data_IF_383319241873
#
_entry.id   IF_383319241873
#
_cell.length_a   1.000
_cell.length_b   1.000
_cell.length_c   1.000
_cell.angle_alpha   90.00
_cell.angle_beta   90.00
_cell.angle_gamma   90.00
#
_symmetry.space_group_name_H-M   'P 1'
#
loop_
_entity.id
_entity.type
_entity.pdbx_description
1 polymer ?
#
# COMPACT_ATOMS: atom_id res chain seq x y z
N UNK A 1 19.30 -49.44 -31.71
CA UNK A 1 19.39 -49.66 -30.85
C UNK A 1 19.20 -47.89 -29.60
N UNK A 2 18.32 -48.57 -28.86
CA UNK A 2 17.64 -47.19 -28.42
C UNK A 2 18.95 -46.96 -27.03
N UNK A 3 19.41 -45.73 -27.02
CA UNK A 3 20.61 -44.79 -25.79
C UNK A 3 19.56 -43.88 -25.28
N UNK A 4 18.14 -43.72 -25.40
CA UNK A 4 17.41 -42.57 -24.75
C UNK A 4 16.18 -42.66 -23.58
N UNK A 5 16.40 -43.90 -23.09
CA UNK A 5 15.73 -44.28 -22.33
C UNK A 5 15.88 -44.48 -20.84
N UNK A 6 17.00 -44.28 -20.22
CA UNK A 6 17.28 -44.40 -18.80
C UNK A 6 17.83 -43.49 -17.74
N UNK A 7 17.44 -42.03 -17.30
CA UNK A 7 17.72 -41.50 -16.35
C UNK A 7 16.61 -40.77 -16.08
N UNK A 8 15.83 -41.60 -16.01
CA UNK A 8 14.52 -41.39 -14.87
C UNK A 8 13.88 -42.34 -13.94
N UNK A 9 14.32 -42.83 -13.42
CA UNK A 9 14.77 -44.64 -12.35
C UNK A 9 14.34 -44.15 -11.39
N UNK A 10 13.87 -43.80 -10.67
CA UNK A 10 13.73 -44.10 -8.94
C UNK A 10 14.58 -43.93 -7.76
N UNK A 11 14.16 -42.55 -7.46
CA UNK A 11 14.97 -42.47 -5.88
C UNK A 11 14.52 -41.22 -5.44
N UNK A 12 13.50 -41.00 -4.86
CA UNK A 12 12.48 -40.19 -4.42
C UNK A 12 11.65 -40.29 -3.00
N UNK A 13 12.69 -41.05 -1.85
CA UNK A 13 11.67 -40.82 -0.79
C UNK A 13 10.61 -39.91 -1.16
N UNK A 14 9.54 -40.21 -1.00
CA UNK A 14 8.31 -39.20 -0.81
C UNK A 14 8.56 -38.22 -0.12
N UNK A 15 8.41 -36.53 -1.18
CA UNK A 15 8.82 -35.49 -0.74
C UNK A 15 7.46 -35.49 0.26
N UNK A 16 6.66 -35.40 1.33
CA UNK A 16 5.76 -34.84 1.38
C UNK A 16 5.56 -33.41 0.76
N UNK A 17 4.09 -33.21 0.55
CA UNK A 17 3.69 -32.02 -0.46
C UNK A 17 4.52 -31.10 0.71
N UNK A 18 4.77 -29.91 0.40
CA UNK A 18 5.35 -28.68 0.89
C UNK A 18 4.38 -28.24 1.90
N UNK A 19 4.45 -28.19 3.04
CA UNK A 19 3.01 -27.43 3.99
C UNK A 19 2.91 -26.04 3.69
N UNK A 20 2.14 -25.26 3.79
CA UNK A 20 1.84 -24.08 3.76
C UNK A 20 3.18 -22.99 4.68
N UNK A 21 3.02 -23.76 5.82
CA UNK A 21 4.53 -23.11 6.55
C UNK A 21 5.94 -23.28 6.13
N UNK A 22 6.00 -24.70 5.65
CA UNK A 22 7.40 -24.79 4.78
C UNK A 22 7.41 -23.79 3.51
N UNK A 23 5.81 -23.09 2.76
CA UNK A 23 6.14 -22.36 1.73
C UNK A 23 6.17 -20.85 1.97
N UNK A 24 5.36 -20.74 3.51
CA UNK A 24 5.62 -19.27 3.50
C UNK A 24 7.02 -19.11 4.58
N UNK A 25 7.58 -19.82 5.01
CA UNK A 25 9.28 -19.66 5.34
C UNK A 25 10.01 -19.33 4.07
N UNK A 26 10.16 -20.34 3.12
CA UNK A 26 10.42 -20.12 1.71
C UNK A 26 10.64 -18.40 1.10
N UNK A 27 9.01 -18.63 1.02
CA UNK A 27 8.89 -16.72 0.24
C UNK A 27 9.50 -15.65 1.46
N UNK A 28 9.38 -15.59 2.55
CA UNK A 28 10.54 -15.00 3.73
C UNK A 28 11.69 -14.88 3.36
N UNK A 29 12.34 -16.05 3.57
CA UNK A 29 13.59 -16.28 2.76
C UNK A 29 13.83 -15.65 1.43
N UNK A 30 12.83 -15.84 0.45
CA UNK A 30 13.19 -14.74 -0.81
C UNK A 30 12.81 -13.56 -0.67
N UNK A 31 11.96 -13.25 0.02
CA UNK A 31 11.49 -11.58 0.57
C UNK A 31 13.48 -10.80 1.21
N UNK A 32 13.50 -11.83 1.95
CA UNK A 32 15.34 -10.80 2.28
C UNK A 32 16.13 -11.18 1.14
N UNK A 33 16.20 -12.06 0.65
CA UNK A 33 17.10 -12.42 -0.81
C UNK A 33 16.82 -10.87 -1.89
N UNK A 34 15.41 -10.59 -1.65
CA UNK A 34 15.18 -9.59 -2.85
C UNK A 34 15.22 -8.16 -1.97
N UNK A 35 14.85 -8.01 -0.79
CA UNK A 35 15.19 -6.66 -0.23
C UNK A 35 16.77 -6.44 -0.41
N UNK A 36 17.52 -7.02 0.21
CA UNK A 36 18.93 -7.07 0.01
C UNK A 36 19.46 -6.94 -1.47
N UNK A 37 18.92 -7.39 -2.38
CA UNK A 37 19.33 -6.81 -3.75
C UNK A 37 18.85 -5.30 -4.40
N UNK A 38 17.91 -5.33 -3.61
CA UNK A 38 17.43 -3.68 -3.94
C UNK A 38 18.23 -2.91 -3.53
N UNK A 39 18.34 -2.90 -1.76
CA UNK A 39 19.44 -2.10 -1.47
C UNK A 39 20.67 -1.92 -2.22
N UNK A 40 21.16 -3.15 -2.75
CA UNK A 40 22.57 -3.13 -3.17
C UNK A 40 22.40 -2.30 -4.87
N UNK A 41 21.22 -2.57 -5.55
CA UNK A 41 21.09 -1.50 -6.56
C UNK A 41 20.48 0.06 -6.40
N UNK A 42 19.68 0.25 -5.34
CA UNK A 42 19.94 1.56 -5.00
C UNK A 42 21.32 1.86 -4.86
N UNK A 43 22.35 1.73 -3.92
CA UNK A 43 24.07 1.79 -3.72
C UNK A 43 24.17 2.37 -5.06
N UNK A 44 23.72 0.90 -6.19
CA UNK A 44 24.49 1.38 -7.82
C UNK A 44 24.07 2.11 -8.27
N UNK A 45 22.78 3.01 -8.20
CA UNK A 45 21.96 3.77 -8.90
C UNK A 45 22.87 5.27 -8.00
N UNK A 46 22.90 5.24 -6.69
CA UNK A 46 23.62 6.43 -6.67
C UNK A 46 25.15 6.93 -6.80
N UNK A 47 26.04 5.63 -6.78
CA UNK A 47 27.26 5.60 -7.71
C UNK A 47 27.29 6.07 -9.18
N UNK A 48 26.32 5.21 -9.78
CA UNK A 48 26.15 5.91 -11.26
C UNK A 48 26.19 7.40 -11.14
N UNK A 49 24.63 8.00 -10.35
CA UNK A 49 24.39 8.63 -10.39
C UNK A 49 25.53 10.40 -10.14
N UNK A 50 26.32 9.81 -9.23
CA UNK A 50 27.43 10.59 -8.72
C UNK A 50 28.65 10.39 -9.67
N UNK A 51 28.97 9.53 -10.47
CA UNK A 51 29.50 9.09 -11.53
C UNK A 51 29.39 10.09 -12.43
N UNK A 52 28.20 10.34 -12.68
CA UNK A 52 27.21 11.00 -14.23
C UNK A 52 27.58 12.65 -13.79
N UNK A 53 27.19 12.77 -12.72
CA UNK A 53 27.62 14.78 -12.11
C UNK A 53 28.84 15.07 -12.09
N UNK A 54 30.13 13.91 -12.03
CA UNK A 54 31.47 14.11 -11.69
C UNK A 54 31.89 14.78 -13.11
N UNK A 55 31.39 13.56 -13.83
CA UNK A 55 31.64 13.57 -15.56
C UNK A 55 31.24 14.46 -16.18
N UNK A 56 30.24 15.28 -15.89
CA UNK A 56 29.24 15.97 -16.90
C UNK A 56 29.50 17.35 -17.73
N UNK A 57 30.31 17.64 -16.85
CA UNK A 57 31.13 18.98 -17.67
C UNK A 57 32.72 18.59 -18.16
N UNK A 58 33.45 17.54 -17.88
CA UNK A 58 34.43 16.89 -18.48
C UNK A 58 34.11 16.26 -19.45
N UNK A 59 33.47 15.11 -19.03
CA UNK A 59 33.45 14.31 -20.59
C UNK A 59 31.99 13.21 -20.43
N UNK A 60 31.39 14.12 -21.42
CA UNK A 60 29.66 13.78 -21.64
C UNK A 60 29.64 12.69 -21.83
N UNK A 61 30.51 12.03 -22.62
CA UNK A 61 30.50 10.29 -23.41
C UNK A 61 30.46 9.77 -21.89
N UNK A 62 31.29 9.97 -20.88
CA UNK A 62 31.36 9.03 -19.95
C UNK A 62 30.03 9.21 -19.13
N UNK A 63 29.31 10.60 -18.68
CA UNK A 63 28.60 11.18 -18.39
C UNK A 63 27.12 10.24 -19.05
N UNK A 64 27.15 10.08 -20.10
CA UNK A 64 26.39 9.13 -20.97
C UNK A 64 25.92 7.77 -20.75
N UNK A 65 27.32 7.21 -20.41
CA UNK A 65 27.21 5.55 -20.06
C UNK A 65 26.74 5.53 -18.66
N UNK A 66 27.27 6.24 -17.99
CA UNK A 66 26.75 6.39 -16.36
C UNK A 66 25.29 6.12 -16.04
N UNK A 67 24.67 7.18 -16.81
CA UNK A 67 23.15 7.72 -17.07
C UNK A 67 22.53 6.34 -17.65
N UNK A 68 23.01 5.26 -18.58
CA UNK A 68 22.52 4.33 -19.11
C UNK A 68 22.29 2.98 -18.50
N UNK A 69 23.76 3.06 -17.60
CA UNK A 69 23.43 2.22 -15.98
C UNK A 69 22.83 1.85 -15.33
N UNK A 70 22.65 3.54 -14.83
CA UNK A 70 21.74 4.37 -13.78
C UNK A 70 20.21 3.52 -13.98
N UNK A 71 19.56 4.25 -15.52
CA UNK A 71 18.35 3.84 -16.08
C UNK A 71 18.14 1.84 -16.03
N UNK A 72 19.47 1.08 -16.30
CA UNK A 72 19.14 -0.28 -16.27
C UNK A 72 18.92 -0.96 -14.91
N UNK A 73 19.82 -0.08 -14.04
CA UNK A 73 19.59 -0.73 -12.31
C UNK A 73 18.12 0.14 -12.19
N UNK A 74 17.93 1.37 -12.21
CA UNK A 74 15.60 1.32 -12.08
C UNK A 74 15.20 0.44 -12.41
N UNK A 75 15.04 -0.01 -13.95
CA UNK A 75 14.20 -0.65 -14.58
C UNK A 75 14.58 -2.25 -13.31
N UNK A 76 15.52 -2.53 -12.97
CA UNK A 76 15.69 -3.51 -12.50
C UNK A 76 15.14 -3.71 -10.96
N UNK A 77 15.27 -2.48 -10.12
CA UNK A 77 14.83 -2.46 -8.75
C UNK A 77 12.91 -2.36 -8.84
N UNK A 78 12.59 -1.09 -9.87
CA UNK A 78 10.95 -2.09 -10.40
C UNK A 78 10.57 -2.91 -10.36
N UNK A 79 11.25 -3.83 -11.16
CA UNK A 79 10.82 -5.04 -11.26
C UNK A 79 11.46 -6.13 -9.94
N UNK A 80 11.99 -5.78 -9.13
CA UNK A 80 12.29 -6.35 -7.93
C UNK A 80 11.08 -6.30 -6.35
N UNK A 81 10.83 -4.83 -6.66
CA UNK A 81 9.32 -3.93 -5.88
C UNK A 81 8.48 -4.66 -6.58
N UNK A 82 8.01 -5.24 -7.65
CA UNK A 82 6.83 -5.53 -8.06
C UNK A 82 6.71 -7.03 -7.50
N UNK A 83 7.80 -7.65 -7.73
CA UNK A 83 8.00 -9.24 -7.51
C UNK A 83 8.25 -9.15 -5.88
N UNK A 84 8.75 -8.34 -4.93
CA UNK A 84 8.03 -8.52 -3.63
C UNK A 84 6.87 -8.30 -3.44
N UNK A 85 5.80 -7.16 -3.82
CA UNK A 85 4.27 -6.81 -3.89
C UNK A 85 3.90 -8.48 -3.93
N UNK A 86 4.12 -9.08 -5.26
CA UNK A 86 3.45 -10.37 -5.63
C UNK A 86 3.71 -11.37 -4.08
N UNK A 87 4.96 -11.20 -4.02
CA UNK A 87 5.46 -12.19 -2.97
C UNK A 87 4.87 -12.14 -1.41
N UNK A 88 4.97 -10.86 -0.93
CA UNK A 88 4.07 -10.28 0.13
C UNK A 88 2.10 -11.10 -0.32
N UNK A 89 1.53 -10.54 -1.20
CA UNK A 89 0.11 -11.10 -1.22
C UNK A 89 0.27 -12.18 -0.97
N UNK A 90 1.36 -13.42 -1.69
CA UNK A 90 0.92 -14.36 -1.73
C UNK A 90 1.34 -15.16 -0.41
N UNK A 91 2.38 -14.73 0.47
CA UNK A 91 2.66 -15.09 1.81
C UNK A 91 1.29 -14.96 2.71
N UNK A 92 0.49 -13.69 2.37
CA UNK A 92 -0.62 -13.00 3.77
C UNK A 92 -1.59 -14.07 2.67
N UNK A 93 -1.62 -14.55 1.94
CA UNK A 93 -2.86 -15.79 1.65
C UNK A 93 -2.86 -16.89 2.03
N UNK A 94 -1.45 -17.66 2.01
CA UNK A 94 -0.98 -18.50 2.71
C UNK A 94 -1.13 -18.19 4.04
N UNK A 95 -0.75 -17.49 4.94
CA UNK A 95 -0.93 -17.11 6.56
C UNK A 95 -2.42 -17.17 6.57
N UNK A 96 -3.43 -16.59 5.88
CA UNK A 96 -4.69 -16.51 6.29
C UNK A 96 -5.37 -18.02 5.74
N UNK A 97 -5.18 -18.75 4.76
CA UNK A 97 -5.37 -20.45 4.52
C UNK A 97 -5.03 -20.86 6.04
N UNK A 98 -3.68 -20.94 6.41
CA UNK A 98 -3.47 -21.67 7.09
C UNK A 98 -4.10 -21.45 8.89
N UNK A 99 -4.83 -20.30 8.87
CA UNK A 99 -5.40 -19.66 9.96
C UNK A 99 -6.72 -20.22 10.13
N UNK A 100 -7.69 -20.38 8.95
CA UNK A 100 -8.86 -20.73 8.41
C UNK A 100 -8.89 -21.97 8.70
N UNK A 101 -7.52 -23.05 8.52
CA UNK A 101 -7.72 -24.43 7.83
C UNK A 101 -7.58 -24.93 9.89
N UNK A 102 -6.64 -23.64 10.40
CA UNK A 102 -6.70 -24.06 12.01
C UNK A 102 -7.81 -24.28 12.87
N UNK A 103 -8.93 -22.98 12.30
CA UNK A 103 -10.24 -22.50 13.05
C UNK A 103 -11.04 -23.77 12.14
N UNK A 104 -10.82 -23.98 11.08
CA UNK A 104 -11.61 -25.59 10.95
C UNK A 104 -11.74 -26.68 12.10
N UNK A 105 -10.66 -26.94 11.99
CA UNK A 105 -9.82 -28.09 12.75
C UNK A 105 -10.64 -27.91 14.15
N UNK A 106 -10.39 -26.76 14.74
CA UNK A 106 -10.83 -26.66 16.08
C UNK A 106 -12.26 -26.77 16.21
N UNK A 107 -13.18 -26.29 14.77
CA UNK A 107 -14.43 -26.40 15.68
C UNK A 107 -15.11 -28.05 15.29
N UNK A 108 -14.09 -28.48 14.21
CA UNK A 108 -14.11 -29.82 14.20
C UNK A 108 -13.95 -31.15 15.75
N UNK A 109 -13.18 -30.49 16.22
CA UNK A 109 -12.78 -30.77 17.73
C UNK A 109 -13.97 -30.48 18.38
N UNK A 110 -14.17 -29.03 18.95
CA UNK A 110 -15.57 -28.78 19.51
C UNK A 110 -16.61 -29.66 19.31
N UNK A 111 -17.37 -29.75 18.05
CA UNK A 111 -17.73 -30.58 17.34
C UNK A 111 -18.16 -31.57 18.26
N UNK A 112 -16.81 -32.29 17.72
CA UNK A 112 -16.52 -34.15 18.55
C UNK A 112 -16.91 -34.15 20.01
N UNK A 113 -16.29 -33.28 20.77
CA UNK A 113 -16.63 -32.74 21.98
C UNK A 113 -17.68 -32.56 22.54
N UNK A 114 -19.08 -31.95 21.90
CA UNK A 114 -20.10 -31.67 21.95
C UNK A 114 -21.13 -32.70 21.56
N UNK A 115 -21.01 -33.25 20.50
CA UNK A 115 -21.19 -34.98 20.02
C UNK A 115 -21.00 -35.75 21.51
N UNK A 116 -20.21 -36.04 21.78
CA UNK A 116 -19.56 -36.74 23.24
C UNK A 116 -20.32 -36.84 24.68
N UNK A 117 -20.06 -35.11 24.40
CA UNK A 117 -21.12 -34.81 25.67
C UNK A 117 -22.41 -35.00 26.14
N UNK A 118 -23.45 -35.11 24.75
CA UNK A 118 -24.62 -35.47 24.58
C UNK A 118 -24.88 -36.82 24.06
N UNK A 119 -23.83 -37.38 24.44
CA UNK A 119 -24.13 -38.94 24.01
C UNK A 119 -24.91 -39.87 25.28
N UNK A 120 -24.86 -39.01 26.57
CA UNK A 120 -25.18 -38.92 27.53
C UNK A 120 -26.52 -38.66 28.29
N UNK A 121 -27.41 -37.72 27.22
CA UNK A 121 -28.50 -37.63 27.57
C UNK A 121 -29.76 -38.23 27.30
N UNK A 122 -30.19 -38.08 27.66
CA UNK A 122 -31.56 -39.20 27.51
C UNK A 122 -32.27 -38.93 26.17
N UNK A 123 -32.84 -39.62 25.05
CA UNK A 123 -33.07 -39.44 23.99
C UNK A 123 -34.54 -38.66 24.02
N UNK A 124 -35.53 -38.71 24.95
CA UNK A 124 -36.94 -37.73 25.16
C UNK A 124 -36.88 -36.42 25.49
N UNK A 125 -35.44 -35.94 25.26
CA UNK A 125 -35.27 -34.28 25.10
C UNK A 125 -34.61 -34.30 23.54
N UNK A 126 -34.47 -35.19 22.79
CA UNK A 126 -33.85 -35.05 21.37
C UNK A 126 -35.06 -33.99 20.54
N UNK A 127 -36.26 -34.37 20.41
CA UNK A 127 -37.17 -33.54 19.85
C UNK A 127 -36.70 -32.01 20.47
N UNK A 128 -36.93 -31.58 21.48
CA UNK A 128 -36.77 -30.38 21.91
C UNK A 128 -35.97 -29.72 21.24
N UNK A 129 -34.55 -30.71 21.52
CA UNK A 129 -33.05 -30.18 20.63
C UNK A 129 -33.02 -30.32 19.14
N UNK A 130 -33.89 -30.94 18.64
CA UNK A 130 -34.13 -31.07 17.07
C UNK A 130 -34.83 -29.74 16.68
N UNK A 131 -35.84 -29.49 17.17
CA UNK A 131 -36.26 -28.07 17.10
C UNK A 131 -35.77 -27.22 17.01
N UNK A 132 -34.80 -26.94 18.52
CA UNK A 132 -33.63 -25.81 18.90
C UNK A 132 -32.55 -25.98 17.56
N UNK A 133 -32.06 -27.26 17.00
CA UNK A 133 -30.78 -27.40 15.98
C UNK A 133 -31.84 -26.77 14.71
N UNK A 134 -32.91 -26.84 14.47
CA UNK A 134 -33.25 -26.34 13.13
C UNK A 134 -33.28 -25.14 13.26
N UNK A 135 -33.89 -24.51 14.54
CA UNK A 135 -33.78 -22.80 14.40
C UNK A 135 -32.14 -22.57 14.61
N UNK A 136 -31.66 -23.48 15.07
CA UNK A 136 -30.14 -22.70 14.63
C UNK A 136 -29.26 -23.76 13.48
N UNK A 137 -30.34 -24.08 12.40
CA UNK A 137 -29.64 -24.51 11.43
C UNK A 137 -30.13 -23.35 10.29
N UNK A 138 -31.11 -22.91 10.53
CA UNK A 138 -31.64 -21.81 10.06
C UNK A 138 -31.23 -20.53 10.31
N UNK A 139 -30.34 -20.25 12.04
CA UNK A 139 -29.45 -19.06 12.06
C UNK A 139 -27.67 -19.71 11.41
N UNK A 140 -27.41 -20.63 11.38
CA UNK A 140 -26.43 -20.92 10.47
C UNK A 140 -26.49 -20.88 9.13
N UNK A 141 -27.92 -21.44 8.88
CA UNK A 141 -27.77 -20.52 7.04
C UNK A 141 -28.26 -19.48 7.10
N UNK A 142 -28.96 -18.64 7.72
CA UNK A 142 -28.55 -16.98 7.87
C UNK A 142 -27.24 -16.71 7.78
N UNK A 143 -26.67 -17.25 9.03
CA UNK A 143 -25.56 -16.63 9.25
C UNK A 143 -24.20 -16.91 7.85
N UNK A 144 -24.45 -17.92 6.77
CA UNK A 144 -23.53 -18.64 5.77
C UNK A 144 -24.58 -18.11 4.75
N UNK A 145 -25.57 -17.44 4.64
CA UNK A 145 -25.85 -16.87 3.94
C UNK A 145 -25.59 -15.23 4.00
N UNK A 146 -25.32 -14.51 5.56
CA UNK A 146 -24.72 -13.54 5.60
C UNK A 146 -23.60 -13.44 5.19
N UNK A 147 -22.38 -14.38 5.59
CA UNK A 147 -21.23 -14.85 5.01
C UNK A 147 -21.17 -14.97 3.57
N UNK A 148 -21.59 -15.91 3.23
CA UNK A 148 -21.88 -16.18 1.83
C UNK A 148 -22.25 -15.01 0.52
N UNK A 149 -23.85 -14.96 0.97
CA UNK A 149 -23.64 -13.17 0.09
C UNK A 149 -22.31 -12.64 0.62
N UNK A 150 -21.30 -12.31 -0.74
CA UNK A 150 -20.61 -11.04 -0.27
C UNK A 150 -21.24 -10.25 -0.39
N UNK A 151 -21.25 -9.30 1.01
CA UNK A 151 -22.12 -7.81 0.85
C UNK A 151 -21.57 -7.29 0.15
N UNK A 152 -21.27 -7.31 -1.32
CA UNK A 152 -20.63 -6.19 -2.50
C UNK A 152 -19.38 -7.00 -2.82
N UNK A 153 -19.78 -8.47 -3.56
CA UNK A 153 -18.69 -8.20 -4.59
C UNK A 153 -18.67 -6.81 -5.22
N UNK A 154 -18.19 -5.61 -5.24
CA UNK A 154 -18.18 -4.15 -5.38
C UNK A 154 -17.99 -3.34 -4.31
N UNK A 155 -17.24 -3.46 -3.22
CA UNK A 155 -16.47 -1.73 -3.24
C UNK A 155 -15.36 -1.94 -4.22
N UNK A 156 -14.98 -1.82 -5.33
CA UNK A 156 -13.83 -1.21 -6.04
C UNK A 156 -13.77 0.18 -4.99
N UNK A 157 -12.65 0.37 -4.31
CA UNK A 157 -12.36 0.73 -3.47
C UNK A 157 -11.93 2.17 -4.34
N UNK A 158 -13.19 3.05 -4.27
CA UNK A 158 -13.06 4.11 -5.19
C UNK A 158 -12.06 5.16 -5.49
N UNK A 159 -10.56 4.57 -6.50
CA UNK A 159 -9.45 5.09 -6.63
C UNK A 159 -9.45 6.65 -6.29
N UNK A 160 -10.31 7.39 -6.25
CA UNK A 160 -10.60 8.63 -6.14
C UNK A 160 -10.95 9.17 -4.58
N UNK A 161 -11.44 7.86 -4.00
CA UNK A 161 -11.59 8.14 -2.86
C UNK A 161 -10.37 7.71 -1.94
N UNK A 162 -9.73 6.69 -2.05
CA UNK A 162 -8.60 6.78 -1.64
C UNK A 162 -7.58 7.46 -2.12
N UNK A 163 -7.10 8.49 -3.13
CA UNK A 163 -6.42 9.36 -3.34
C UNK A 163 -6.87 10.69 -3.01
N UNK A 164 -8.17 10.77 -2.53
CA UNK A 164 -8.42 11.91 -1.46
C UNK A 164 -7.74 11.81 -0.02
N UNK A 165 -7.85 10.90 0.70
CA UNK A 165 -7.72 10.11 1.35
C UNK A 165 -6.66 10.71 1.94
N UNK A 166 -5.39 10.15 1.22
CA UNK A 166 -3.99 9.64 1.13
C UNK A 166 -3.65 11.21 0.59
N UNK A 167 -4.27 12.31 0.12
CA UNK A 167 -4.17 13.71 -0.23
C UNK A 167 -4.46 14.52 1.04
N UNK A 168 -4.97 13.97 1.65
CA UNK A 168 -5.72 14.76 3.04
C UNK A 168 -4.27 14.37 4.01
N UNK A 169 -3.93 12.87 4.54
CA UNK A 169 -2.99 12.47 5.02
C UNK A 169 -1.65 13.53 4.79
N UNK A 170 -1.09 13.87 3.90
CA UNK A 170 0.07 13.93 2.89
C UNK A 170 0.10 15.77 3.52
N UNK A 171 -1.14 16.60 3.21
CA UNK A 171 -1.54 17.78 3.83
C UNK A 171 -1.61 17.84 5.04
N UNK A 172 -2.10 17.32 5.84
CA UNK A 172 -1.82 17.10 7.30
C UNK A 172 -0.61 16.86 7.62
N UNK A 173 0.68 15.95 7.34
CA UNK A 173 2.11 16.11 7.15
C UNK A 173 2.55 17.11 6.99
N UNK A 174 2.30 17.83 5.62
CA UNK A 174 2.60 18.82 5.77
C UNK A 174 2.31 20.03 6.06
N UNK A 175 0.93 20.07 6.84
CA UNK A 175 0.55 21.37 7.56
C UNK A 175 1.51 20.77 9.28
N UNK A 176 1.51 19.94 10.00
CA UNK A 176 2.43 19.65 10.79
C UNK A 176 3.81 19.44 10.88
N UNK A 177 4.31 19.64 9.56
CA UNK A 177 5.81 20.00 9.26
C UNK A 177 5.99 21.48 9.25
N UNK A 178 4.93 22.04 8.63
CA UNK A 178 4.59 23.52 8.80
C UNK A 178 4.49 24.18 10.34
N UNK A 179 4.27 23.55 10.38
CA UNK A 179 3.38 24.15 12.42
C UNK A 179 5.03 23.74 12.78
N UNK A 180 5.30 22.85 12.57
CA UNK A 180 6.93 22.50 13.18
C UNK A 180 8.00 23.31 12.61
N UNK A 181 8.02 23.95 11.47
CA UNK A 181 8.91 25.29 10.49
C UNK A 181 8.52 26.97 11.59
N UNK A 182 7.08 26.42 11.41
CA UNK A 182 6.22 27.66 12.23
C UNK A 182 5.95 27.90 13.74
N UNK A 183 6.73 27.50 14.06
CA UNK A 183 7.03 28.10 15.86
C UNK A 183 7.52 29.85 15.39
N UNK A 184 6.83 30.51 16.35
CA UNK A 184 7.08 31.87 16.27
C UNK A 184 8.44 32.04 16.29
N UNK A 185 9.37 32.00 15.10
CA UNK A 185 10.42 32.51 14.76
C UNK A 185 10.17 33.79 14.77
N UNK A 186 10.82 34.83 15.65
CA UNK A 186 10.90 36.11 15.16
C UNK A 186 11.75 36.85 13.90
N UNK A 187 11.02 36.46 12.36
CA UNK A 187 11.87 37.18 11.23
C UNK A 187 11.88 38.24 11.71
N UNK A 188 13.37 39.03 11.86
CA UNK A 188 13.57 40.53 12.37
C UNK A 188 13.18 41.05 10.56
N UNK A 189 11.62 41.24 10.53
CA UNK A 189 11.50 42.02 9.08
C UNK A 189 12.92 43.63 8.87
N UNK A 190 12.98 43.74 8.22
CA UNK A 190 14.62 44.42 7.58
C UNK A 190 13.54 46.51 7.66
N UNK A 191 13.63 47.43 9.00
CA UNK A 191 13.95 48.35 9.01
C UNK A 191 13.47 49.19 7.98
N UNK A 192 12.05 49.41 7.81
CA UNK A 192 11.48 50.64 6.55
C UNK A 192 12.78 51.87 7.25
N UNK A 193 13.20 52.45 5.67
CA UNK A 193 13.89 53.49 6.12
C UNK A 193 12.92 55.02 6.25
N UNK A 194 13.34 55.22 6.98
CA UNK A 194 12.52 56.55 8.16
C UNK A 194 13.23 57.77 7.41
N UNK A 195 13.25 57.60 6.30
CA UNK A 195 13.61 59.10 5.41
C UNK A 195 12.46 59.62 4.68
N UNK A 196 11.98 60.71 5.84
CA UNK A 196 10.82 61.97 5.53
C UNK A 196 11.36 62.11 3.71
N UNK A 197 10.27 62.04 2.97
CA UNK A 197 10.56 62.43 0.92
C UNK A 197 9.92 63.69 1.19
N UNK A 198 10.79 65.09 0.12
CA UNK A 198 10.46 65.73 0.39
C UNK A 198 9.07 66.45 -0.36
N UNK A 199 8.48 67.24 0.35
CA UNK A 199 6.87 67.52 -0.19
C UNK A 199 7.02 68.19 -1.35
N UNK A 200 6.21 67.33 -2.11
CA UNK A 200 6.04 67.93 -3.68
C UNK A 200 4.54 68.39 -4.27
N UNK A 201 4.66 69.51 -4.69
CA UNK A 201 3.53 70.64 -4.56
C UNK A 201 2.44 69.38 -5.61
N UNK A 202 1.09 69.40 -5.05
CA UNK A 202 -0.15 68.60 -5.34
C UNK A 202 -0.47 68.93 -6.85
N UNK A 203 -0.73 68.04 -7.60
CA UNK A 203 -1.28 68.10 -8.88
C UNK A 203 -2.59 67.33 -8.94
N UNK A 204 -3.22 68.29 -8.96
CA UNK A 204 -4.98 67.86 -8.99
C UNK A 204 -4.90 66.84 -10.32
N UNK A 205 -5.52 65.66 -9.71
CA UNK A 205 -6.16 64.63 -10.32
C UNK A 205 -7.11 64.26 -9.57
N UNK A 206 -8.58 64.87 -10.31
CA UNK A 206 -9.57 64.26 -10.52
C UNK A 206 -10.35 64.52 -11.51
N UNK A 207 -11.01 63.60 -12.03
CA UNK A 207 -11.65 63.76 -13.26
C UNK A 207 -11.59 62.18 -14.05
N UNK A 208 -10.53 61.28 -13.84
CA UNK A 208 -10.13 60.36 -14.98
C UNK A 208 -11.18 59.35 -13.97
N UNK A 209 -10.64 59.12 -12.71
CA UNK A 209 -11.28 57.67 -12.13
C UNK A 209 -12.66 58.00 -11.50
N UNK A 210 -13.57 59.04 -12.16
CA UNK A 210 -15.26 59.15 -11.72
C UNK A 210 -16.02 58.41 -12.58
N UNK A 211 -15.39 59.00 -14.49
CA UNK A 211 -15.20 58.52 -15.83
C UNK A 211 -15.12 56.86 -15.82
N UNK A 212 -14.57 56.36 -15.49
CA UNK A 212 -14.22 54.73 -15.25
C UNK A 212 -14.86 53.90 -14.24
N UNK A 213 -15.68 54.70 -13.29
CA UNK A 213 -16.43 54.16 -12.59
C UNK A 213 -18.10 54.09 -13.23
N UNK A 214 -18.15 55.32 -14.32
CA UNK A 214 -19.40 55.17 -14.67
C UNK A 214 -19.59 53.66 -15.94
N UNK A 215 -18.02 53.41 -16.58
CA UNK A 215 -18.31 52.64 -17.80
C UNK A 215 -18.65 51.46 -17.08
N UNK A 216 -17.95 51.47 -15.94
CA UNK A 216 -17.96 49.83 -15.35
C UNK A 216 -19.65 49.50 -15.08
N UNK A 217 -20.54 50.75 -14.72
CA UNK A 217 -21.89 50.20 -14.01
C UNK A 217 -22.57 50.29 -15.50
N UNK A 218 -22.36 51.14 -16.37
CA UNK A 218 -23.14 50.99 -17.94
C UNK A 218 -22.70 49.55 -17.94
N UNK A 219 -22.22 48.37 -18.17
CA UNK A 219 -21.63 47.43 -18.64
C UNK A 219 -22.76 46.45 -17.54
N UNK A 220 -22.81 46.45 -16.38
CA UNK A 220 -23.40 45.48 -15.93
C UNK A 220 -24.81 45.61 -15.85
N UNK A 221 -25.78 46.53 -16.41
CA UNK A 221 -27.22 46.50 -16.74
C UNK A 221 -27.29 45.84 -18.24
#
# INVERSE_FOLDING_TARGET
MSFFGKIFGAGGKGDKAPTAQDAIQKLRETEQMLSKKQEFLEKKIETELLTAKKNGTKNKRAALQALKRKKRYEKQLAQIDGTLSTIEYQREALENSNTNTEVLKNMGYAAKAMKNAHQNMDIDKVDELMQDITEQQELAQEISDAISKPVGFGEEFDEDELLAELEELEQEELDNNLLEISGPENVPLPSVPATSLPAQPAKIRKEEDDDEMEELKAWAM
#
